data_IF_619478999003
#
_entry.id   IF_619478999003
#
_cell.length_a   1.000
_cell.length_b   1.000
_cell.length_c   1.000
_cell.angle_alpha   90.00
_cell.angle_beta   90.00
_cell.angle_gamma   90.00
#
_symmetry.space_group_name_H-M   'P 1'
#
loop_
_entity.id
_entity.type
_entity.pdbx_description
1 polymer ?
#
# COMPACT_ATOMS: atom_id res chain seq x y z
N UNK A 1 35.28 -47.33 -24.68
CA UNK A 1 35.63 -46.57 -23.28
C UNK A 1 34.24 -45.77 -23.68
N UNK A 2 33.63 -45.82 -22.15
CA UNK A 2 32.52 -44.41 -22.25
C UNK A 2 32.69 -43.77 -21.24
N UNK A 3 32.71 -42.44 -21.31
CA UNK A 3 32.83 -41.39 -20.12
C UNK A 3 31.74 -40.74 -19.98
N UNK A 4 31.16 -40.19 -19.01
CA UNK A 4 30.14 -39.13 -18.97
C UNK A 4 30.90 -37.76 -18.95
N UNK A 5 29.95 -36.58 -19.86
CA UNK A 5 30.50 -35.33 -20.18
C UNK A 5 29.86 -34.62 -19.20
N UNK A 6 30.77 -33.73 -18.43
CA UNK A 6 30.54 -33.50 -16.87
C UNK A 6 30.12 -31.60 -17.72
N UNK A 7 30.07 -31.06 -18.54
CA UNK A 7 29.99 -29.76 -18.59
C UNK A 7 29.18 -30.03 -20.26
N UNK A 8 29.03 -31.17 -21.08
CA UNK A 8 28.62 -31.55 -22.39
C UNK A 8 29.39 -30.46 -23.14
N UNK A 9 31.26 -30.29 -23.06
CA UNK A 9 31.79 -29.20 -24.33
C UNK A 9 32.45 -30.86 -25.16
N UNK A 10 31.81 -32.33 -25.25
CA UNK A 10 32.32 -33.02 -25.46
C UNK A 10 34.10 -33.74 -24.91
N UNK A 11 34.65 -32.97 -24.12
CA UNK A 11 35.94 -33.57 -23.81
C UNK A 11 35.69 -34.77 -22.16
N UNK A 12 36.62 -35.64 -22.00
CA UNK A 12 36.18 -35.94 -20.72
C UNK A 12 37.74 -36.66 -20.31
N UNK A 13 37.70 -37.01 -18.87
CA UNK A 13 39.09 -37.53 -18.60
C UNK A 13 39.00 -39.11 -18.37
N UNK A 14 39.75 -40.06 -19.07
CA UNK A 14 39.43 -41.44 -19.37
C UNK A 14 40.81 -42.22 -18.91
N UNK A 15 40.25 -42.96 -17.37
CA UNK A 15 41.20 -43.82 -16.73
C UNK A 15 41.56 -44.78 -17.33
N UNK A 16 42.80 -44.84 -17.95
CA UNK A 16 43.69 -45.89 -18.87
C UNK A 16 44.07 -46.90 -18.05
N UNK A 17 44.03 -47.08 -16.77
CA UNK A 17 44.84 -47.55 -15.91
C UNK A 17 43.76 -48.16 -15.17
N UNK A 18 41.99 -47.88 -15.30
CA UNK A 18 41.13 -49.06 -15.15
C UNK A 18 41.02 -49.59 -16.24
N UNK A 19 41.42 -49.68 -17.59
CA UNK A 19 40.83 -49.95 -18.54
C UNK A 19 42.43 -51.15 -18.90
N UNK A 20 43.43 -51.08 -18.36
CA UNK A 20 44.57 -51.80 -18.94
C UNK A 20 44.40 -53.00 -17.90
N UNK A 21 43.52 -53.09 -16.35
CA UNK A 21 43.61 -54.09 -15.80
C UNK A 21 42.16 -54.86 -16.40
N UNK A 22 41.11 -54.48 -16.75
CA UNK A 22 40.53 -55.06 -17.60
C UNK A 22 41.09 -55.87 -19.58
N UNK A 23 41.79 -55.25 -19.68
CA UNK A 23 42.07 -55.31 -21.43
C UNK A 23 43.56 -56.44 -21.12
N UNK A 24 44.10 -56.54 -20.01
CA UNK A 24 45.03 -58.04 -19.05
C UNK A 24 44.55 -59.04 -18.88
N UNK A 25 43.10 -58.43 -18.68
CA UNK A 25 42.15 -59.85 -18.05
C UNK A 25 43.22 -60.94 -17.03
N UNK A 26 43.70 -60.71 -15.84
CA UNK A 26 44.91 -61.09 -15.64
C UNK A 26 45.84 -61.86 -15.91
N UNK A 27 45.94 -61.86 -17.20
CA UNK A 27 46.87 -62.63 -18.12
C UNK A 27 48.80 -62.49 -17.68
N UNK A 28 49.48 -62.82 -16.94
CA UNK A 28 50.45 -62.55 -16.37
C UNK A 28 52.08 -61.99 -17.91
N UNK A 29 52.70 -61.55 -17.31
CA UNK A 29 53.79 -60.67 -18.28
C UNK A 29 53.24 -59.93 -19.52
N UNK A 30 51.91 -59.45 -19.20
CA UNK A 30 51.51 -58.42 -20.39
C UNK A 30 51.82 -57.05 -19.64
N UNK A 31 52.65 -56.35 -20.51
CA UNK A 31 52.28 -54.98 -20.21
C UNK A 31 51.80 -53.96 -21.21
N UNK A 32 50.35 -52.97 -20.94
CA UNK A 32 49.87 -52.24 -21.84
C UNK A 32 50.42 -51.04 -21.65
N UNK A 33 50.23 -50.52 -23.42
CA UNK A 33 50.81 -48.77 -23.38
C UNK A 33 49.82 -48.26 -24.10
N UNK A 34 49.55 -46.74 -23.92
CA UNK A 34 48.05 -46.60 -24.71
C UNK A 34 49.23 -44.88 -25.70
N UNK A 35 48.47 -45.24 -26.97
CA UNK A 35 48.95 -43.89 -28.08
C UNK A 35 47.82 -43.39 -28.59
N UNK A 36 48.13 -41.84 -29.01
CA UNK A 36 47.20 -41.37 -29.73
C UNK A 36 47.09 -42.11 -31.44
N UNK A 37 48.11 -42.50 -32.11
CA UNK A 37 48.08 -42.70 -33.52
C UNK A 37 48.47 -43.98 -33.47
N UNK A 38 48.66 -45.19 -34.13
CA UNK A 38 49.42 -46.51 -34.72
C UNK A 38 50.10 -46.38 -34.61
N UNK A 39 51.14 -44.91 -35.59
CA UNK A 39 52.48 -45.06 -35.92
C UNK A 39 53.30 -44.87 -34.70
N UNK A 40 52.60 -44.48 -33.53
CA UNK A 40 53.24 -43.56 -31.99
C UNK A 40 53.48 -45.26 -31.49
N UNK A 41 52.20 -45.67 -31.51
CA UNK A 41 52.04 -47.34 -31.30
C UNK A 41 53.15 -48.46 -31.71
N UNK A 42 53.06 -47.96 -33.43
CA UNK A 42 54.28 -49.52 -33.76
C UNK A 42 55.75 -49.11 -33.33
N UNK A 43 56.21 -47.51 -33.30
CA UNK A 43 57.27 -46.96 -32.76
C UNK A 43 57.35 -47.08 -31.47
N UNK A 44 56.44 -47.41 -30.23
CA UNK A 44 56.66 -47.30 -28.93
C UNK A 44 56.81 -45.74 -28.91
N UNK A 45 56.75 -44.58 -29.11
CA UNK A 45 56.67 -43.39 -28.49
C UNK A 45 55.47 -42.45 -28.48
N UNK A 46 56.12 -41.55 -27.58
CA UNK A 46 54.89 -40.80 -26.51
C UNK A 46 53.72 -41.49 -25.98
N UNK A 47 53.80 -42.39 -25.58
CA UNK A 47 53.07 -43.32 -24.70
C UNK A 47 51.88 -42.34 -23.81
N UNK A 48 50.78 -42.33 -24.05
CA UNK A 48 49.69 -41.70 -23.13
C UNK A 48 49.93 -42.04 -21.94
N UNK A 49 49.27 -40.99 -20.67
CA UNK A 49 49.67 -41.13 -19.13
C UNK A 49 47.87 -41.11 -18.83
N UNK A 50 47.69 -42.02 -17.81
CA UNK A 50 46.72 -41.95 -16.92
C UNK A 50 46.68 -40.89 -15.78
N UNK A 51 45.05 -40.16 -16.01
CA UNK A 51 44.01 -40.30 -16.70
C UNK A 51 44.18 -39.42 -18.01
N UNK A 52 43.76 -39.97 -19.21
CA UNK A 52 43.86 -38.96 -20.13
C UNK A 52 43.05 -38.78 -20.78
N UNK A 53 43.11 -36.71 -21.49
CA UNK A 53 41.89 -36.20 -22.02
C UNK A 53 41.47 -36.04 -23.15
N UNK A 54 40.56 -36.79 -24.10
CA UNK A 54 40.43 -36.73 -25.52
C UNK A 54 40.47 -35.45 -26.23
N UNK A 55 41.56 -35.34 -27.10
CA UNK A 55 41.68 -34.40 -27.91
C UNK A 55 40.62 -33.97 -29.77
N UNK A 56 40.16 -35.86 -29.48
CA UNK A 56 38.83 -35.02 -30.51
C UNK A 56 37.24 -35.31 -29.73
N UNK A 57 36.48 -34.24 -30.34
CA UNK A 57 35.22 -34.16 -29.62
C UNK A 57 34.87 -34.96 -29.68
N UNK A 58 33.57 -35.63 -28.79
CA UNK A 58 32.82 -36.55 -27.97
C UNK A 58 33.12 -37.73 -28.52
N UNK A 59 34.27 -38.48 -30.43
CA UNK A 59 34.80 -39.51 -30.11
C UNK A 59 35.96 -39.68 -30.74
N UNK A 60 37.02 -40.67 -30.19
CA UNK A 60 38.17 -40.79 -30.58
C UNK A 60 38.66 -42.28 -30.54
N UNK A 61 39.71 -42.40 -31.69
CA UNK A 61 39.96 -43.67 -31.26
C UNK A 61 41.52 -43.51 -31.01
N UNK A 62 41.92 -44.41 -29.59
CA UNK A 62 43.44 -44.57 -29.23
C UNK A 62 44.22 -46.00 -29.50
N UNK A 63 45.27 -46.18 -29.87
CA UNK A 63 46.10 -47.29 -30.39
C UNK A 63 46.55 -48.17 -28.81
N UNK A 64 45.69 -49.28 -28.46
CA UNK A 64 46.43 -49.86 -27.20
C UNK A 64 47.73 -51.22 -27.96
N UNK A 65 48.86 -51.11 -27.01
CA UNK A 65 50.00 -52.28 -27.45
C UNK A 65 50.13 -53.08 -26.11
N UNK A 66 49.83 -54.12 -26.58
CA UNK A 66 50.15 -55.08 -25.62
C UNK A 66 51.56 -55.99 -25.91
N UNK A 67 52.21 -55.56 -24.89
CA UNK A 67 53.38 -56.73 -25.41
C UNK A 67 53.92 -57.57 -24.06
N UNK A 68 54.26 -59.02 -24.48
CA UNK A 68 54.49 -59.33 -23.76
C UNK A 68 56.29 -59.72 -23.15
N UNK A 69 55.93 -59.52 -21.75
CA UNK A 69 57.39 -59.02 -21.09
C UNK A 69 58.04 -60.23 -20.86
N UNK A 70 57.71 -61.44 -20.97
CA UNK A 70 58.09 -63.13 -20.42
C UNK A 70 57.99 -62.95 -18.57
N UNK A 71 58.38 -63.88 -18.14
CA UNK A 71 58.86 -64.51 -16.62
C UNK A 71 60.04 -64.87 -16.34
N UNK A 72 60.89 -64.70 -15.33
CA UNK A 72 62.25 -65.59 -14.88
C UNK A 72 61.81 -67.04 -15.34
N UNK A 73 61.16 -67.71 -15.71
CA UNK A 73 61.31 -69.17 -16.22
C UNK A 73 60.94 -69.22 -17.62
N UNK A 74 60.36 -68.24 -18.54
CA UNK A 74 60.02 -68.06 -19.69
C UNK A 74 60.36 -66.61 -20.14
N UNK A 75 61.55 -66.53 -21.17
CA UNK A 75 62.37 -64.85 -21.58
C UNK A 75 60.99 -64.43 -22.08
N UNK A 76 61.32 -63.22 -22.14
CA UNK A 76 60.07 -62.00 -23.12
C UNK A 76 60.42 -62.54 -24.43
N UNK A 77 59.65 -62.48 -25.40
CA UNK A 77 59.39 -63.01 -26.49
C UNK A 77 59.69 -61.64 -27.72
N UNK A 78 58.78 -60.44 -26.42
CA UNK A 78 59.03 -58.91 -26.98
C UNK A 78 58.13 -59.03 -28.46
N UNK A 79 56.94 -60.09 -28.47
CA UNK A 79 56.07 -59.81 -29.27
C UNK A 79 54.87 -58.80 -29.00
N UNK A 80 54.60 -58.18 -29.51
CA UNK A 80 53.44 -57.10 -29.32
C UNK A 80 52.37 -57.08 -30.46
N UNK A 81 51.28 -56.98 -29.99
CA UNK A 81 49.60 -56.80 -30.49
C UNK A 81 49.22 -55.35 -30.43
N UNK A 82 48.81 -54.46 -31.57
CA UNK A 82 48.33 -53.30 -31.23
C UNK A 82 46.58 -53.66 -31.97
N UNK A 83 45.78 -53.06 -30.99
CA UNK A 83 44.35 -52.78 -31.36
C UNK A 83 43.81 -51.76 -31.10
N UNK A 84 42.69 -50.74 -32.02
CA UNK A 84 41.93 -49.61 -31.47
C UNK A 84 41.21 -49.82 -30.15
N UNK A 85 41.40 -48.55 -29.03
CA UNK A 85 40.02 -48.51 -28.67
C UNK A 85 39.59 -47.14 -28.87
N UNK A 86 38.33 -47.24 -28.82
CA UNK A 86 37.38 -46.16 -29.59
C UNK A 86 37.06 -45.94 -27.50
N UNK A 87 37.26 -44.25 -27.40
CA UNK A 87 36.38 -43.41 -26.52
C UNK A 87 35.55 -42.72 -27.05
N UNK A 88 34.70 -43.30 -26.49
CA UNK A 88 33.64 -42.13 -26.28
C UNK A 88 33.08 -41.07 -25.16
N UNK A 89 32.71 -39.97 -25.26
CA UNK A 89 32.13 -38.94 -24.38
C UNK A 89 30.45 -38.89 -24.65
N UNK A 90 30.46 -39.13 -23.59
CA UNK A 90 28.11 -38.91 -23.52
C UNK A 90 28.36 -38.17 -22.69
N UNK A 91 27.34 -37.45 -23.07
CA UNK A 91 26.38 -35.99 -22.53
C UNK A 91 25.92 -36.42 -21.53
N UNK A 92 25.84 -35.48 -20.77
CA UNK A 92 25.47 -35.67 -19.31
C UNK A 92 24.03 -34.92 -19.11
N UNK A 93 23.40 -35.62 -18.16
CA UNK A 93 21.87 -34.82 -17.86
C UNK A 93 22.06 -33.41 -18.19
N UNK A 94 21.15 -32.20 -17.96
CA UNK A 94 21.36 -30.90 -17.64
C UNK A 94 20.62 -30.68 -16.44
N UNK A 95 21.14 -29.70 -15.65
CA UNK A 95 20.44 -29.21 -14.75
C UNK A 95 20.32 -27.90 -14.88
N UNK A 96 19.19 -26.97 -14.95
CA UNK A 96 19.60 -25.92 -15.07
C UNK A 96 20.24 -24.88 -13.62
N UNK A 97 20.71 -24.31 -14.05
CA UNK A 97 21.80 -23.55 -12.80
C UNK A 97 20.88 -22.30 -12.30
N UNK A 98 19.79 -21.91 -12.65
CA UNK A 98 19.01 -20.71 -12.47
C UNK A 98 17.47 -20.84 -11.87
N UNK A 99 17.11 -22.24 -11.34
CA UNK A 99 16.23 -22.91 -10.70
C UNK A 99 15.80 -21.64 -9.40
N UNK A 100 14.62 -21.09 -9.49
CA UNK A 100 14.11 -20.20 -8.77
C UNK A 100 14.09 -20.66 -7.33
N UNK A 101 13.84 -19.81 -6.10
CA UNK A 101 13.80 -19.92 -4.73
C UNK A 101 12.64 -20.27 -4.54
N UNK A 102 12.04 -21.69 -3.71
CA UNK A 102 10.47 -21.68 -3.85
C UNK A 102 10.27 -21.40 -2.15
N UNK A 103 9.41 -19.87 -2.64
CA UNK A 103 9.22 -19.59 -1.58
C UNK A 103 7.45 -19.57 -1.16
N UNK A 104 7.05 -19.77 0.19
CA UNK A 104 5.93 -20.17 0.43
C UNK A 104 5.83 -19.63 1.75
N UNK A 105 4.42 -18.69 2.22
CA UNK A 105 4.08 -17.99 3.14
C UNK A 105 3.70 -18.76 4.18
N UNK A 106 3.95 -18.65 5.24
CA UNK A 106 3.98 -18.81 6.46
C UNK A 106 2.23 -18.98 7.12
N UNK A 107 1.33 -19.83 7.41
CA UNK A 107 0.08 -19.41 7.65
C UNK A 107 0.16 -20.04 9.14
N UNK A 108 0.37 -20.17 10.32
CA UNK A 108 0.89 -20.24 11.56
C UNK A 108 2.16 -19.92 11.80
N UNK A 109 2.88 -19.14 11.66
CA UNK A 109 4.26 -18.48 12.00
C UNK A 109 4.90 -19.51 12.95
N UNK A 110 4.81 -20.55 12.44
CA UNK A 110 5.97 -21.83 13.11
C UNK A 110 7.50 -22.25 12.45
N UNK A 111 7.45 -21.36 10.98
CA UNK A 111 8.57 -21.45 9.73
C UNK A 111 8.37 -22.98 9.25
N UNK A 112 7.48 -23.41 9.05
CA UNK A 112 7.70 -24.69 8.63
C UNK A 112 6.22 -24.59 7.57
N UNK A 113 6.90 -24.86 6.82
CA UNK A 113 5.77 -25.48 5.68
C UNK A 113 5.81 -26.64 4.69
N UNK A 114 4.49 -27.05 4.45
CA UNK A 114 4.75 -28.54 2.96
C UNK A 114 5.14 -27.76 1.92
N UNK A 115 6.02 -27.94 0.97
CA UNK A 115 6.59 -28.12 -0.41
C UNK A 115 6.23 -29.22 -1.51
N UNK A 116 5.54 -28.59 -2.21
CA UNK A 116 5.55 -29.66 -3.70
C UNK A 116 6.57 -29.24 -4.71
N UNK A 117 7.45 -30.39 -4.99
CA UNK A 117 8.33 -29.94 -5.55
C UNK A 117 8.02 -30.60 -7.24
N UNK A 118 7.02 -31.73 -6.79
CA UNK A 118 6.51 -31.81 -8.38
C UNK A 118 6.02 -31.53 -9.24
N UNK A 119 5.03 -30.28 -9.01
CA UNK A 119 4.40 -29.13 -9.49
C UNK A 119 5.22 -27.91 -9.22
N UNK A 120 6.31 -27.52 -8.74
CA UNK A 120 6.64 -26.42 -8.95
C UNK A 120 8.67 -26.21 -9.64
N UNK A 121 8.82 -27.46 -9.03
CA UNK A 121 10.49 -27.73 -9.30
C UNK A 121 10.73 -28.39 -10.65
N UNK A 122 10.33 -29.88 -10.87
CA UNK A 122 10.37 -30.57 -11.46
C UNK A 122 9.60 -30.22 -13.06
N UNK A 123 8.31 -29.27 -13.23
CA UNK A 123 9.02 -28.72 -14.45
C UNK A 123 10.05 -27.86 -15.31
N UNK A 124 10.65 -27.16 -14.20
CA UNK A 124 12.07 -26.32 -14.20
C UNK A 124 12.72 -26.99 -14.74
N UNK A 125 13.27 -28.15 -13.97
CA UNK A 125 14.37 -29.04 -14.44
C UNK A 125 14.49 -29.69 -15.62
N UNK A 126 13.32 -29.79 -16.31
CA UNK A 126 12.71 -30.34 -17.95
C UNK A 126 12.38 -29.37 -18.50
N UNK A 127 12.36 -27.44 -18.41
CA UNK A 127 11.84 -27.17 -19.53
C UNK A 127 13.48 -26.96 -20.39
N UNK A 128 14.59 -27.50 -20.41
CA UNK A 128 15.25 -26.86 -21.67
C UNK A 128 15.01 -28.00 -22.76
N UNK A 129 13.93 -28.78 -22.64
CA UNK A 129 13.37 -29.73 -23.61
C UNK A 129 13.73 -31.08 -23.47
N UNK A 130 14.55 -31.84 -22.39
CA UNK A 130 14.84 -33.22 -22.10
C UNK A 130 13.71 -34.05 -21.76
N UNK A 131 13.46 -34.93 -22.15
CA UNK A 131 12.17 -36.08 -21.78
C UNK A 131 12.58 -36.37 -20.83
N UNK A 132 10.81 -36.16 -19.32
CA UNK A 132 11.22 -36.42 -18.39
C UNK A 132 11.20 -38.04 -17.99
N UNK A 133 10.93 -38.63 -19.20
CA UNK A 133 10.99 -40.54 -19.11
C UNK A 133 12.23 -40.89 -19.27
N UNK A 134 13.74 -40.35 -19.88
CA UNK A 134 14.55 -40.65 -19.96
C UNK A 134 15.17 -40.94 -19.28
N UNK A 135 14.85 -40.16 -17.93
CA UNK A 135 15.80 -39.74 -16.96
C UNK A 135 15.33 -40.17 -15.43
N UNK A 136 15.79 -40.37 -14.08
CA UNK A 136 15.30 -40.68 -12.82
C UNK A 136 16.04 -38.93 -11.65
N UNK A 137 15.17 -38.17 -12.16
CA UNK A 137 15.06 -37.33 -10.60
C UNK A 137 14.89 -37.63 -9.90
N UNK A 138 15.69 -37.36 -8.01
CA UNK A 138 15.77 -37.14 -6.88
C UNK A 138 16.26 -36.37 -6.41
N UNK A 139 15.55 -35.80 -5.40
CA UNK A 139 15.84 -34.58 -4.31
C UNK A 139 16.14 -35.49 -3.24
N UNK A 140 17.32 -34.54 -2.27
CA UNK A 140 17.94 -35.17 -1.32
C UNK A 140 18.37 -33.75 -0.35
N UNK A 141 18.65 -33.50 0.93
CA UNK A 141 18.63 -32.95 2.06
C UNK A 141 20.14 -32.59 2.09
N UNK A 142 21.01 -33.11 1.47
CA UNK A 142 22.45 -33.58 1.50
C UNK A 142 23.31 -33.15 0.33
N UNK A 143 24.41 -32.88 0.19
CA UNK A 143 25.12 -32.75 -1.35
C UNK A 143 25.90 -34.28 -1.30
N UNK A 144 26.42 -34.82 -0.87
CA UNK A 144 26.86 -36.17 -0.44
C UNK A 144 25.76 -37.62 -1.07
N UNK A 145 24.69 -36.99 -0.52
CA UNK A 145 23.19 -38.23 -0.83
C UNK A 145 22.97 -37.87 -1.98
N UNK A 146 22.99 -36.57 -3.05
CA UNK A 146 23.17 -36.35 -3.90
C UNK A 146 23.72 -37.29 -4.66
N UNK A 147 24.80 -36.75 -4.65
CA UNK A 147 26.33 -37.73 -5.69
C UNK A 147 25.45 -38.85 -5.34
N UNK A 148 25.89 -39.90 -4.65
CA UNK A 148 25.63 -41.05 -4.14
C UNK A 148 24.33 -42.02 -4.71
N UNK A 149 23.42 -41.11 -5.01
CA UNK A 149 21.96 -41.46 -4.48
C UNK A 149 21.41 -42.28 -3.09
N UNK A 150 21.83 -42.07 -2.14
CA UNK A 150 21.55 -42.25 -0.98
C UNK A 150 20.43 -41.70 -0.28
N UNK A 151 19.76 -42.12 0.26
CA UNK A 151 18.40 -40.75 1.25
C UNK A 151 18.11 -40.08 0.36
N UNK A 152 16.98 -40.19 -0.70
CA UNK A 152 16.41 -39.22 -1.49
C UNK A 152 15.05 -39.43 -0.54
N UNK A 153 14.83 -38.00 -0.57
CA UNK A 153 13.21 -37.57 0.00
C UNK A 153 11.93 -38.36 -0.82
N UNK A 154 11.47 -39.25 0.34
CA UNK A 154 10.61 -39.67 -0.39
C UNK A 154 8.96 -39.36 -0.72
N UNK A 155 8.94 -38.33 -0.68
CA UNK A 155 7.30 -37.52 -0.56
C UNK A 155 7.68 -35.83 -0.88
N UNK A 156 7.73 -36.09 -2.18
CA UNK A 156 7.92 -34.61 -2.92
C UNK A 156 7.17 -33.69 -3.27
N UNK A 157 5.71 -34.39 -2.91
CA UNK A 157 4.61 -33.70 -3.21
C UNK A 157 4.14 -33.09 -2.08
N UNK A 158 4.87 -33.44 -0.77
CA UNK A 158 4.79 -32.37 0.31
C UNK A 158 5.72 -33.46 1.47
N UNK A 159 6.98 -32.00 1.03
CA UNK A 159 7.70 -32.25 1.67
C UNK A 159 8.06 -30.88 2.60
N UNK A 160 8.28 -31.62 4.02
CA UNK A 160 8.35 -30.19 5.47
C UNK A 160 9.78 -29.82 5.09
N UNK A 161 10.02 -28.65 5.66
CA UNK A 161 11.26 -28.12 5.57
C UNK A 161 11.91 -28.63 6.81
N UNK A 162 13.11 -28.61 7.04
CA UNK A 162 13.21 -28.97 8.58
C UNK A 162 14.06 -27.92 9.27
N UNK A 163 14.60 -26.83 7.98
CA UNK A 163 15.45 -25.32 8.56
C UNK A 163 14.67 -24.49 7.29
N UNK A 164 15.03 -23.04 7.93
CA UNK A 164 14.43 -21.91 7.23
C UNK A 164 15.57 -21.26 6.90
N UNK A 165 15.99 -20.76 6.02
CA UNK A 165 15.98 -21.21 4.23
C UNK A 165 16.69 -22.52 4.69
N UNK A 166 16.26 -23.25 3.71
CA UNK A 166 16.82 -24.92 3.54
C UNK A 166 17.39 -25.04 1.91
N UNK A 167 18.28 -25.73 1.27
CA UNK A 167 19.05 -26.08 0.53
C UNK A 167 18.23 -27.34 -0.10
N UNK A 168 17.46 -27.88 -1.03
CA UNK A 168 17.45 -29.22 -1.09
C UNK A 168 18.39 -29.18 -2.78
N UNK A 169 18.91 -30.37 -2.91
CA UNK A 169 20.04 -31.01 -4.02
C UNK A 169 19.43 -31.90 -4.95
N UNK A 170 19.37 -31.68 -5.83
CA UNK A 170 18.76 -32.20 -6.95
C UNK A 170 19.58 -33.49 -7.46
N UNK A 171 19.15 -34.56 -8.17
CA UNK A 171 19.98 -35.67 -8.86
C UNK A 171 19.17 -35.88 -9.84
N UNK A 172 19.91 -36.07 -11.05
CA UNK A 172 19.47 -36.35 -12.34
C UNK A 172 20.21 -37.48 -12.78
N UNK A 173 19.56 -38.36 -13.21
CA UNK A 173 20.04 -39.74 -14.17
C UNK A 173 19.64 -39.69 -15.24
N UNK A 174 20.67 -40.42 -16.09
CA UNK A 174 20.25 -40.75 -17.41
C UNK A 174 19.94 -42.14 -17.04
N UNK A 175 18.47 -42.61 -18.00
CA UNK A 175 18.51 -44.26 -17.77
C UNK A 175 19.14 -44.78 -19.01
N UNK A 176 19.33 -43.91 -20.30
CA UNK A 176 20.51 -44.71 -21.07
C UNK A 176 21.58 -45.52 -20.86
N UNK A 177 22.48 -44.08 -19.96
CA UNK A 177 23.48 -44.34 -19.97
C UNK A 177 24.14 -44.07 -18.75
N UNK A 178 23.41 -44.08 -17.73
CA UNK A 178 24.13 -44.03 -15.85
C UNK A 178 24.64 -42.41 -15.97
N UNK A 179 24.53 -41.48 -16.86
CA UNK A 179 25.16 -40.13 -16.53
C UNK A 179 24.51 -39.30 -15.63
N UNK A 180 25.32 -39.08 -14.50
CA UNK A 180 24.24 -38.02 -13.29
C UNK A 180 24.92 -36.57 -13.34
N UNK A 181 24.00 -35.88 -13.30
CA UNK A 181 23.84 -34.45 -13.16
C UNK A 181 23.74 -33.98 -11.65
N UNK A 182 24.27 -33.17 -10.91
CA UNK A 182 23.65 -32.76 -9.77
C UNK A 182 23.32 -31.49 -9.70
N UNK A 183 22.27 -30.92 -9.26
CA UNK A 183 22.03 -28.90 -8.88
C UNK A 183 21.50 -28.92 -7.33
N UNK A 184 21.16 -27.67 -7.43
CA UNK A 184 20.16 -26.74 -5.58
C UNK A 184 19.08 -26.17 -6.14
N UNK A 185 18.40 -26.07 -5.04
CA UNK A 185 17.40 -24.77 -4.96
C UNK A 185 17.49 -24.57 -3.74
N UNK A 186 16.61 -23.33 -3.81
CA UNK A 186 16.22 -23.08 -1.82
C UNK A 186 15.02 -22.43 -1.52
N UNK A 187 14.78 -23.96 -0.90
CA UNK A 187 13.33 -23.66 -0.35
C UNK A 187 13.49 -23.00 0.95
N UNK A 188 12.18 -21.64 1.07
CA UNK A 188 12.35 -20.59 2.42
C UNK A 188 10.66 -20.72 2.58
N UNK A 189 10.67 -20.69 3.75
CA UNK A 189 9.30 -19.85 4.17
C UNK A 189 9.47 -18.79 5.13
N UNK A 190 8.48 -17.23 4.58
CA UNK A 190 8.36 -16.31 4.76
C UNK A 190 7.38 -15.77 5.45
N UNK A 191 7.30 -15.17 6.59
CA UNK A 191 6.45 -14.68 7.72
C UNK A 191 5.45 -13.36 6.51
N UNK A 192 4.54 -13.93 7.07
CA UNK A 192 3.29 -12.70 6.35
C UNK A 192 3.26 -11.19 7.20
N UNK A 193 3.08 -10.02 6.31
CA UNK A 193 2.81 -8.71 7.06
C UNK A 193 1.89 -8.93 8.48
N UNK A 194 2.82 -8.44 9.67
CA UNK A 194 1.86 -8.49 10.62
C UNK A 194 1.13 -6.94 11.04
N UNK A 195 0.36 -7.05 10.96
CA UNK A 195 -0.92 -5.70 11.68
C UNK A 195 -0.40 -5.37 12.83
N UNK A 196 -0.18 -4.02 12.89
CA UNK A 196 0.52 -2.95 13.99
C UNK A 196 -1.30 -3.88 15.21
N UNK A 197 -0.75 -4.33 16.29
CA UNK A 197 -1.58 -4.40 17.44
C UNK A 197 -2.51 -2.83 17.94
N UNK A 198 -1.99 -1.95 17.87
CA UNK A 198 -2.01 -0.37 17.71
C UNK A 198 -3.21 -0.27 16.99
N UNK A 199 -3.45 -0.36 15.50
CA UNK A 199 -4.27 -0.25 14.90
C UNK A 199 -6.07 -0.36 15.42
N UNK A 200 -6.51 0.49 14.87
CA UNK A 200 -8.08 0.99 15.45
C UNK A 200 -9.34 0.59 14.68
N UNK A 201 -8.79 0.21 13.99
CA UNK A 201 -9.99 0.27 12.51
C UNK A 201 -10.78 0.90 12.15
N UNK A 202 -10.55 2.21 12.52
CA UNK A 202 -11.76 3.08 12.17
C UNK A 202 -11.15 4.62 12.01
N UNK A 203 -11.93 4.67 10.31
CA UNK A 203 -12.08 5.66 10.14
C UNK A 203 -13.13 6.80 9.94
N UNK A 204 -13.09 8.08 10.87
CA UNK A 204 -14.05 8.87 10.65
C UNK A 204 -13.96 10.26 9.57
N UNK A 205 -14.91 10.69 9.05
CA UNK A 205 -15.10 11.76 8.22
C UNK A 205 -16.26 12.19 8.27
N UNK A 206 -16.38 13.88 8.54
CA UNK A 206 -17.54 14.75 8.51
C UNK A 206 -18.24 14.79 7.04
N UNK A 207 -19.64 14.48 7.24
CA UNK A 207 -20.34 14.60 5.86
C UNK A 207 -20.10 16.24 4.95
N UNK A 208 -20.46 15.98 4.28
CA UNK A 208 -20.02 17.03 2.76
C UNK A 208 -21.01 18.52 3.44
N UNK A 209 -20.42 19.54 3.01
CA UNK A 209 -20.87 20.85 3.33
C UNK A 209 -21.64 20.97 2.03
N UNK A 210 -22.78 21.73 1.65
CA UNK A 210 -23.12 22.79 0.38
C UNK A 210 -22.18 23.81 0.28
N UNK A 211 -22.81 24.58 -0.93
CA UNK A 211 -22.22 25.72 -1.12
C UNK A 211 -22.38 27.21 -0.04
N UNK A 212 -23.51 26.90 0.84
CA UNK A 212 -23.90 27.94 1.46
C UNK A 212 -22.89 27.37 3.21
N UNK A 213 -22.10 26.05 3.05
CA UNK A 213 -21.70 25.63 4.43
C UNK A 213 -22.52 25.36 5.29
N UNK A 214 -23.58 24.86 4.48
CA UNK A 214 -25.23 24.11 5.42
C UNK A 214 -24.80 22.96 5.50
N UNK A 215 -25.00 21.50 6.37
CA UNK A 215 -25.37 20.43 6.14
C UNK A 215 -25.78 19.68 4.94
N UNK A 216 -25.14 18.93 4.13
CA UNK A 216 -25.80 18.10 3.16
C UNK A 216 -26.30 16.59 3.97
N UNK A 217 -26.19 16.20 5.19
CA UNK A 217 -26.11 15.29 5.90
C UNK A 217 -26.44 13.68 5.47
N UNK A 218 -26.35 13.59 4.22
CA UNK A 218 -27.06 12.61 3.10
C UNK A 218 -26.37 11.26 3.55
N UNK A 219 -25.20 11.71 4.46
CA UNK A 219 -24.40 9.88 4.45
C UNK A 219 -23.20 9.53 3.71
N UNK A 220 -22.78 10.65 2.67
CA UNK A 220 -22.32 10.04 1.62
C UNK A 220 -20.98 11.34 1.77
N UNK A 221 -20.12 10.95 1.55
CA UNK A 221 -18.58 11.83 1.53
C UNK A 221 -17.58 11.19 1.15
N UNK A 222 -16.45 11.86 1.00
CA UNK A 222 -15.41 10.82 0.59
C UNK A 222 -13.75 10.94 1.41
N UNK A 223 -13.64 9.93 0.91
CA UNK A 223 -12.54 9.43 2.66
C UNK A 223 -11.04 9.10 1.54
N UNK A 224 -10.22 9.74 2.31
CA UNK A 224 -8.68 9.59 1.91
C UNK A 224 -8.47 8.02 2.85
N UNK A 225 -8.37 6.76 2.41
CA UNK A 225 -7.95 5.52 3.23
C UNK A 225 -6.46 5.59 3.18
N UNK A 226 -5.70 6.43 2.52
CA UNK A 226 -4.37 6.22 2.68
C UNK A 226 -3.96 6.30 3.82
N UNK A 227 -3.78 7.14 4.67
CA UNK A 227 -4.26 8.15 5.71
C UNK A 227 -3.71 6.84 7.36
N UNK A 228 -4.36 5.88 6.59
CA UNK A 228 -4.26 4.51 7.53
C UNK A 228 -2.96 3.73 7.18
N UNK A 229 -2.71 3.64 6.36
CA UNK A 229 -1.81 2.95 5.81
C UNK A 229 -0.60 2.70 7.30
N UNK A 230 -0.13 3.98 7.61
CA UNK A 230 1.09 3.92 8.41
C UNK A 230 0.57 3.42 9.94
N UNK A 231 -1.06 3.48 10.18
CA UNK A 231 -1.43 2.90 11.18
C UNK A 231 -1.39 1.64 11.30
N UNK A 232 -1.67 0.97 10.17
CA UNK A 232 -2.13 -0.58 9.73
C UNK A 232 -0.74 -1.33 9.73
N UNK A 233 1.16 -0.55 8.95
CA UNK A 233 1.89 -1.36 8.67
C UNK A 233 2.89 -1.34 10.04
N UNK A 234 2.63 -0.16 10.73
CA UNK A 234 3.51 0.60 11.55
C UNK A 234 5.07 1.28 10.95
N UNK A 235 4.82 2.03 11.64
CA UNK A 235 6.17 3.15 11.10
C UNK A 235 7.52 2.42 10.01
N UNK A 236 7.57 1.53 10.74
CA UNK A 236 8.83 0.53 10.20
C UNK A 236 9.59 0.35 8.91
N UNK A 237 7.32 -0.23 8.53
CA UNK A 237 7.53 -1.34 7.20
C UNK A 237 7.25 -0.76 5.88
N UNK A 238 8.51 -0.11 5.38
CA UNK A 238 8.06 1.12 4.11
C UNK A 238 8.36 -0.05 2.68
N UNK A 239 8.08 -1.58 2.86
CA UNK A 239 8.09 -2.58 1.53
C UNK A 239 6.85 -3.07 1.13
N UNK A 240 6.28 -2.64 2.23
CA UNK A 240 4.66 -3.17 2.86
C UNK A 240 3.73 -2.65 1.66
N UNK A 241 2.82 -2.98 0.99
CA UNK A 241 1.66 -2.37 0.11
C UNK A 241 0.61 -2.61 0.59
N UNK A 242 -0.16 -1.71 1.05
CA UNK A 242 -1.61 -1.59 1.38
C UNK A 242 -2.86 -1.44 -0.20
N UNK A 243 -3.63 -2.43 0.06
CA UNK A 243 -4.94 -2.48 -0.49
C UNK A 243 -5.95 -2.36 0.19
N UNK A 244 -7.26 -1.75 -0.70
CA UNK A 244 -8.60 -1.56 -0.40
C UNK A 244 -9.20 -2.47 -1.34
N UNK A 245 -10.49 -2.73 -0.47
CA UNK A 245 -11.45 -3.74 -1.43
C UNK A 245 -12.54 -3.54 -0.65
N UNK A 246 -13.94 -3.55 -1.43
CA UNK A 246 -15.47 -3.79 -1.30
C UNK A 246 -15.79 -5.03 -0.47
N UNK A 247 -15.08 -5.63 -0.95
CA UNK A 247 -15.69 -7.45 -0.06
C UNK A 247 -14.44 -8.36 -0.06
N UNK A 248 -14.62 -9.13 0.86
CA UNK A 248 -13.03 -10.17 1.24
C UNK A 248 -13.27 -11.14 0.32
N UNK A 249 -13.76 -11.09 -0.79
CA UNK A 249 -13.47 -12.31 -1.64
C UNK A 249 -12.58 -10.88 -2.88
N UNK A 250 -12.47 -10.03 -3.06
CA UNK A 250 -11.65 -9.26 -3.84
C UNK A 250 -10.24 -9.63 -3.26
N UNK A 251 -10.36 -8.63 -1.71
CA UNK A 251 -9.33 -9.04 -1.31
C UNK A 251 -8.61 -9.98 -1.31
N UNK A 252 -9.06 -11.37 -1.04
CA UNK A 252 -8.48 -12.58 -1.01
C UNK A 252 -7.95 -13.07 -2.59
N UNK A 253 -8.41 -12.51 -3.20
CA UNK A 253 -8.05 -12.78 -4.93
C UNK A 253 -7.22 -11.55 -5.48
N UNK A 254 -7.10 -10.94 -4.90
CA UNK A 254 -6.82 -9.54 -5.47
C UNK A 254 -7.13 -8.74 -6.85
N UNK A 255 -7.89 -8.50 -6.50
CA UNK A 255 -9.31 -8.52 -7.85
C UNK A 255 -9.92 -7.46 -7.58
N UNK A 256 -10.38 -6.28 -8.05
CA UNK A 256 -10.86 -5.10 -7.99
C UNK A 256 -10.88 -4.60 -6.84
N UNK A 257 -9.59 -4.38 -6.68
CA UNK A 257 -9.15 -3.10 -5.53
C UNK A 257 -9.72 -1.66 -6.04
N UNK A 258 -9.73 -1.23 -4.91
CA UNK A 258 -10.35 0.34 -4.96
C UNK A 258 -9.33 1.32 -5.79
N UNK A 259 -9.54 1.71 -6.98
CA UNK A 259 -8.94 2.12 -7.92
C UNK A 259 -7.77 3.33 -7.12
N UNK A 260 -8.43 4.45 -6.32
CA UNK A 260 -8.54 5.53 -5.79
C UNK A 260 -8.62 5.75 -4.45
N UNK A 261 -7.72 4.75 -3.18
CA UNK A 261 -7.91 5.13 -2.10
C UNK A 261 -7.72 5.87 -1.64
N UNK A 262 -7.31 7.52 -2.07
CA UNK A 262 -6.76 8.78 -1.69
C UNK A 262 -8.71 9.45 -2.08
N UNK A 263 -9.06 9.13 -2.71
CA UNK A 263 -10.62 9.63 -2.59
C UNK A 263 -11.96 8.89 -2.35
N UNK A 264 -12.20 8.00 -1.81
CA UNK A 264 -13.46 6.92 -1.82
C UNK A 264 -14.48 7.32 -1.59
N UNK A 265 -15.05 7.74 -2.28
CA UNK A 265 -16.44 8.22 -1.83
C UNK A 265 -17.51 7.00 -1.26
N UNK A 266 -17.79 6.97 -0.05
CA UNK A 266 -18.80 5.48 0.77
C UNK A 266 -20.00 5.42 -0.23
N UNK A 267 -20.60 3.85 -0.06
CA UNK A 267 -21.29 3.62 -0.80
C UNK A 267 -22.82 3.63 -0.48
N UNK A 268 -22.57 3.70 1.10
CA UNK A 268 -23.94 3.07 1.80
C UNK A 268 -23.75 4.60 3.06
N UNK A 269 -24.99 4.58 3.78
CA UNK A 269 -25.29 5.73 4.54
C UNK A 269 -25.04 4.92 5.64
N UNK A 270 -24.01 5.14 6.95
CA UNK A 270 -23.51 4.11 7.89
C UNK A 270 -22.20 3.81 7.89
N UNK A 271 -22.25 3.31 9.16
CA UNK A 271 -20.67 2.42 8.77
C UNK A 271 -20.38 1.61 7.75
N UNK A 272 -19.60 2.01 7.43
CA UNK A 272 -19.02 0.64 5.86
C UNK A 272 -17.68 0.09 6.41
N UNK A 273 -17.90 -1.50 5.89
CA UNK A 273 -16.84 -2.27 5.94
C UNK A 273 -16.06 -2.44 5.04
N UNK A 274 -14.85 -1.58 5.13
CA UNK A 274 -13.72 -2.56 3.69
C UNK A 274 -12.38 -3.51 4.12
N UNK A 275 -12.27 -4.42 3.15
CA UNK A 275 -11.53 -5.37 3.41
C UNK A 275 -9.42 -4.92 3.00
N UNK A 276 -8.62 -4.92 4.28
CA UNK A 276 -7.64 -4.47 3.51
C UNK A 276 -6.55 -5.72 3.65
N UNK A 277 -5.83 -5.59 2.69
CA UNK A 277 -4.81 -6.47 2.09
C UNK A 277 -3.48 -5.86 2.42
N UNK A 278 -2.75 -6.44 3.01
CA UNK A 278 -1.03 -5.88 3.57
C UNK A 278 -0.46 -7.37 2.47
N UNK A 279 0.27 -6.60 1.49
CA UNK A 279 1.25 -7.22 1.18
C UNK A 279 2.84 -6.76 1.28
N UNK A 280 3.53 -7.68 1.23
CA UNK A 280 5.05 -7.89 1.52
C UNK A 280 5.67 -7.87 -0.33
N UNK A 281 6.17 -6.55 -0.69
CA UNK A 281 6.29 -6.77 -2.17
C UNK A 281 7.59 -7.62 -2.03
N UNK A 282 8.47 -7.81 -1.12
CA UNK A 282 9.88 -8.74 -1.61
C UNK A 282 9.41 -9.93 -1.47
N UNK A 283 8.33 -10.51 -0.94
CA UNK A 283 8.48 -11.96 -0.57
C UNK A 283 7.30 -12.56 -1.37
N UNK A 284 5.67 -11.19 -1.58
CA UNK A 284 4.29 -11.62 -2.45
C UNK A 284 3.35 -12.15 -0.67
N UNK A 285 3.84 -12.03 -0.07
CA UNK A 285 3.00 -12.68 1.13
C UNK A 285 2.68 -11.43 1.65
N UNK A 286 1.14 -12.01 2.29
CA UNK A 286 0.28 -10.91 2.87
C UNK A 286 -0.54 -11.58 3.97
N UNK A 287 -1.27 -10.77 4.60
CA UNK A 287 -2.07 -10.41 5.35
C UNK A 287 -3.55 -9.46 5.40
N UNK A 288 -4.33 -10.10 6.29
CA UNK A 288 -5.79 -9.20 6.16
C UNK A 288 -6.37 -8.21 7.07
N UNK A 289 -6.60 -7.21 7.32
CA UNK A 289 -7.33 -6.72 8.12
C UNK A 289 -8.76 -5.87 7.54
N UNK A 290 -9.39 -5.12 8.36
CA UNK A 290 -10.66 -4.36 7.77
C UNK A 290 -10.67 -2.94 8.58
N UNK A 291 -10.81 -2.22 7.33
CA UNK A 291 -11.34 -0.88 7.72
C UNK A 291 -12.84 -0.35 8.40
N UNK A 292 -12.98 0.31 9.08
CA UNK A 292 -14.70 0.69 8.68
C UNK A 292 -14.45 1.71 8.77
N UNK A 293 -15.46 2.37 7.85
CA UNK A 293 -15.41 3.98 7.45
C UNK A 293 -16.73 4.30 7.90
N UNK A 294 -16.81 5.70 8.60
CA UNK A 294 -18.02 6.02 9.65
C UNK A 294 -18.22 7.84 8.80
N UNK A 295 -18.86 8.16 8.39
CA UNK A 295 -19.49 9.44 7.86
C UNK A 295 -20.20 9.91 9.24
N UNK A 296 -19.86 11.51 9.62
CA UNK A 296 -20.17 12.02 11.04
C UNK A 296 -20.67 13.47 10.45
N UNK A 297 -22.40 13.17 10.80
CA UNK A 297 -23.34 14.43 10.64
C UNK A 297 -22.32 15.70 10.77
N UNK A 298 -22.67 16.38 9.85
CA UNK A 298 -22.24 17.92 10.68
C UNK A 298 -23.72 18.48 11.43
N UNK A 299 -23.16 19.73 12.54
CA UNK A 299 -24.91 20.19 12.80
C UNK A 299 -25.77 20.61 12.29
N UNK A 300 -26.82 20.88 12.51
CA UNK A 300 -27.85 21.06 11.59
C UNK A 300 -28.45 22.69 12.53
N UNK A 301 -28.31 23.50 12.01
CA UNK A 301 -28.82 24.79 12.40
C UNK A 301 -30.14 25.31 11.85
N UNK A 302 -30.61 26.06 12.41
CA UNK A 302 -31.85 26.41 12.01
C UNK A 302 -31.38 27.75 11.30
N UNK A 303 -32.09 27.96 10.21
CA UNK A 303 -31.66 28.47 8.72
C UNK A 303 -32.53 29.86 9.11
N UNK A 304 -31.67 31.34 8.53
CA UNK A 304 -32.74 32.50 8.53
C UNK A 304 -31.98 32.99 10.36
N UNK A 305 -31.76 32.81 11.02
CA UNK A 305 -31.82 33.70 12.58
C UNK A 305 -32.15 35.28 12.15
N UNK A 306 -32.99 35.92 13.20
CA UNK A 306 -33.11 36.74 12.71
C UNK A 306 -32.42 37.82 13.12
N UNK A 307 -32.25 38.86 12.15
CA UNK A 307 -31.56 39.92 12.37
C UNK A 307 -32.05 40.71 13.75
N UNK A 308 -30.54 41.09 14.26
CA UNK A 308 -30.42 41.86 15.86
C UNK A 308 -30.30 43.95 15.85
N UNK A 309 -31.43 44.19 15.94
CA UNK A 309 -31.49 45.61 15.68
C UNK A 309 -31.32 46.28 17.08
N UNK A 310 -30.92 47.45 16.92
CA UNK A 310 -30.82 48.60 18.30
C UNK A 310 -30.89 49.90 17.22
N UNK A 311 -31.45 50.59 17.97
CA UNK A 311 -31.48 52.15 18.24
C UNK A 311 -29.92 52.62 18.53
N UNK A 312 -30.10 53.70 18.07
CA UNK A 312 -28.45 54.31 18.67
C UNK A 312 -28.82 54.83 19.52
N UNK A 313 -28.09 55.08 20.69
CA UNK A 313 -27.89 55.63 22.07
C UNK A 313 -27.06 56.44 22.00
N UNK A 314 -26.85 57.71 23.01
CA UNK A 314 -25.72 58.42 23.26
C UNK A 314 -25.04 58.01 23.71
N UNK A 315 -24.26 56.82 24.33
CA UNK A 315 -23.71 56.44 25.36
C UNK A 315 -21.70 56.18 25.52
N UNK A 316 -22.07 55.70 23.81
CA UNK A 316 -20.49 55.21 23.39
C UNK A 316 -19.88 55.98 22.77
N UNK A 317 -20.07 57.52 21.82
CA UNK A 317 -18.82 58.10 21.14
C UNK A 317 -19.82 59.15 21.13
N UNK A 318 -20.96 59.13 20.91
CA UNK A 318 -22.16 60.69 20.81
C UNK A 318 -23.73 60.00 19.98
N UNK A 319 -24.73 60.89 19.65
CA UNK A 319 -25.39 60.66 19.20
C UNK A 319 -25.52 60.70 17.65
N UNK A 320 -25.76 58.98 17.14
CA UNK A 320 -25.96 59.04 15.80
C UNK A 320 -24.81 58.60 15.09
N UNK A 321 -23.78 58.42 15.78
CA UNK A 321 -22.03 57.05 15.74
C UNK A 321 -22.75 55.65 15.11
N UNK A 322 -23.52 55.72 15.49
CA UNK A 322 -24.10 54.05 15.07
C UNK A 322 -23.28 53.02 15.15
N UNK A 323 -22.60 52.94 16.62
CA UNK A 323 -21.97 51.97 17.12
C UNK A 323 -22.67 51.80 18.44
N UNK A 324 -22.95 50.12 18.55
CA UNK A 324 -23.45 49.71 19.41
C UNK A 324 -23.38 48.78 19.92
N UNK A 325 -23.61 48.14 21.32
CA UNK A 325 -22.86 46.57 21.85
C UNK A 325 -24.27 45.36 21.59
N UNK A 326 -23.79 44.90 21.00
CA UNK A 326 -25.12 43.52 20.91
C UNK A 326 -24.73 43.05 21.53
N UNK A 327 -26.14 41.98 22.22
CA UNK A 327 -25.46 40.31 23.31
C UNK A 327 -26.10 39.46 21.87
N UNK A 328 -25.07 39.01 21.11
CA UNK A 328 -25.30 38.04 19.86
C UNK A 328 -25.80 36.60 20.09
N UNK A 329 -26.17 36.30 21.79
CA UNK A 329 -26.14 35.18 21.96
C UNK A 329 -27.79 34.49 22.30
N UNK A 330 -28.64 36.10 21.74
CA UNK A 330 -29.90 36.00 21.91
C UNK A 330 -30.24 35.16 20.71
N UNK A 331 -29.42 34.60 19.97
CA UNK A 331 -30.18 33.65 18.72
C UNK A 331 -29.84 32.38 18.92
N UNK A 332 -28.67 32.26 19.47
CA UNK A 332 -27.79 30.96 20.28
C UNK A 332 -28.87 29.72 20.33
N UNK A 333 -29.86 29.65 21.09
CA UNK A 333 -30.73 28.47 21.38
C UNK A 333 -31.74 28.37 20.14
N UNK A 334 -31.92 29.33 19.10
CA UNK A 334 -32.75 29.50 17.93
C UNK A 334 -31.56 28.86 17.00
N UNK A 335 -30.21 29.50 16.58
CA UNK A 335 -29.34 28.44 16.09
C UNK A 335 -29.10 26.99 16.17
N UNK A 336 -29.14 26.61 17.61
CA UNK A 336 -28.81 25.15 17.86
C UNK A 336 -29.99 24.27 17.99
N UNK A 337 -31.10 24.90 17.64
CA UNK A 337 -32.13 24.03 17.33
C UNK A 337 -32.31 22.95 18.34
N UNK A 338 -31.82 23.22 19.40
CA UNK A 338 -32.50 21.84 20.18
C UNK A 338 -31.19 20.33 20.26
N UNK A 339 -30.24 21.10 19.42
CA UNK A 339 -29.41 19.94 19.10
C UNK A 339 -28.41 19.59 20.18
N UNK A 340 -28.01 18.46 20.65
CA UNK A 340 -27.48 18.16 21.95
C UNK A 340 -25.69 17.65 21.70
N UNK A 341 -24.31 18.83 22.78
CA UNK A 341 -23.58 18.45 22.53
C UNK A 341 -22.68 19.33 21.27
N UNK A 342 -23.54 20.28 20.67
CA UNK A 342 -22.60 21.32 19.48
C UNK A 342 -22.73 22.64 20.51
N UNK A 343 -21.19 23.23 20.09
CA UNK A 343 -20.72 24.79 20.46
C UNK A 343 -21.13 25.80 19.55
N UNK A 344 -21.56 26.82 19.65
CA UNK A 344 -21.49 28.21 18.45
C UNK A 344 -20.81 28.71 19.12
N UNK A 345 -20.03 29.64 18.22
CA UNK A 345 -18.52 30.42 17.90
C UNK A 345 -19.14 31.81 16.74
N UNK A 346 -19.04 32.77 17.44
CA UNK A 346 -19.49 33.92 16.56
C UNK A 346 -17.72 34.71 15.79
N UNK A 347 -18.59 35.14 14.62
CA UNK A 347 -17.17 35.45 13.67
C UNK A 347 -17.64 36.07 12.78
N UNK A 348 -16.82 38.05 12.69
CA UNK A 348 -17.22 38.80 11.50
C UNK A 348 -16.49 38.81 10.51
N UNK A 349 -16.13 37.49 9.84
CA UNK A 349 -15.64 36.75 8.79
C UNK A 349 -16.01 35.61 8.33
N UNK A 350 -16.56 35.08 6.93
CA UNK A 350 -16.66 33.88 6.49
C UNK A 350 -15.63 33.19 6.38
N UNK A 351 -14.43 33.89 6.26
CA UNK A 351 -13.05 32.79 6.60
C UNK A 351 -12.29 32.42 7.65
N UNK A 352 -12.72 33.01 8.80
CA UNK A 352 -12.43 33.13 9.88
C UNK A 352 -13.06 31.76 10.60
N UNK A 353 -14.67 31.56 10.34
CA UNK A 353 -16.05 31.08 10.32
C UNK A 353 -15.63 29.61 10.16
N UNK A 354 -15.01 29.63 8.77
CA UNK A 354 -14.71 28.70 7.87
C UNK A 354 -13.08 27.87 8.77
N UNK A 355 -12.29 28.67 8.99
CA UNK A 355 -11.11 28.22 9.76
C UNK A 355 -11.07 28.11 11.24
N UNK A 356 -12.14 28.35 11.97
CA UNK A 356 -12.49 28.07 13.35
C UNK A 356 -11.50 29.22 13.81
N UNK A 357 -10.90 30.51 13.49
CA UNK A 357 -10.10 31.04 14.00
C UNK A 357 -10.71 32.78 13.86
N UNK A 358 -9.84 33.11 15.15
CA UNK A 358 -10.19 34.75 15.36
C UNK A 358 -11.96 35.12 15.68
N UNK A 359 -12.02 33.72 16.67
CA UNK A 359 -13.39 34.12 17.36
C UNK A 359 -13.94 35.32 18.23
N UNK A 360 -14.93 35.99 18.37
CA UNK A 360 -15.52 37.14 18.78
C UNK A 360 -15.41 36.32 20.86
N UNK A 361 -14.62 37.20 20.99
CA UNK A 361 -14.26 36.47 22.66
C UNK A 361 -15.26 36.47 23.64
N UNK A 362 -16.15 38.09 23.28
CA UNK A 362 -17.46 37.79 24.22
C UNK A 362 -18.59 38.37 23.49
N UNK A 363 -19.46 37.19 23.01
CA UNK A 363 -20.12 37.23 22.01
C UNK A 363 -21.58 38.00 22.74
N UNK A 364 -21.58 37.85 24.07
CA UNK A 364 -22.82 39.01 25.15
C UNK A 364 -22.28 40.22 24.97
N UNK A 365 -21.17 41.25 24.31
CA UNK A 365 -20.43 42.25 24.50
C UNK A 365 -20.13 42.34 23.45
N UNK A 366 -20.79 42.53 22.15
CA UNK A 366 -19.90 42.17 21.07
C UNK A 366 -20.59 43.78 20.29
N UNK A 367 -19.52 45.10 19.92
CA UNK A 367 -19.90 46.54 18.96
C UNK A 367 -19.45 46.04 18.30
N UNK A 368 -20.40 46.88 16.90
CA UNK A 368 -20.64 47.20 15.71
C UNK A 368 -19.36 47.55 14.87
N UNK A 369 -17.98 47.37 15.12
CA UNK A 369 -16.98 48.24 15.39
C UNK A 369 -16.16 47.67 14.05
N UNK A 370 -15.52 48.74 12.81
CA UNK A 370 -14.70 48.04 11.67
C UNK A 370 -13.82 47.72 12.20
N UNK A 371 -12.83 46.47 12.61
CA UNK A 371 -11.74 45.79 13.18
C UNK A 371 -10.35 46.94 11.95
N UNK A 372 -10.72 47.14 11.12
CA UNK A 372 -10.05 47.68 10.62
C UNK A 372 -9.19 49.63 10.52
N UNK A 373 -10.39 49.93 11.14
CA UNK A 373 -10.91 51.47 11.95
C UNK A 373 -11.80 51.33 12.90
N UNK A 374 -10.71 51.38 13.97
CA UNK A 374 -11.72 51.20 15.13
C UNK A 374 -12.12 52.67 15.51
N UNK A 375 -13.59 53.09 15.94
CA UNK A 375 -14.64 54.01 16.33
C UNK A 375 -15.41 53.99 15.45
N UNK A 376 -15.06 53.45 14.25
CA UNK A 376 -16.30 53.62 13.16
C UNK A 376 -17.24 52.22 12.89
N UNK A 377 -18.60 52.72 12.75
CA UNK A 377 -19.22 51.58 13.16
C UNK A 377 -19.25 50.87 11.36
N UNK A 378 -19.74 49.40 11.61
CA UNK A 378 -20.32 49.00 10.57
C UNK A 378 -21.99 48.34 10.60
N UNK A 379 -22.86 48.74 9.98
CA UNK A 379 -24.22 48.94 10.05
C UNK A 379 -24.89 48.81 8.46
N UNK A 380 -25.46 47.14 7.71
CA UNK A 380 -25.52 46.29 8.93
C UNK A 380 -24.08 45.87 8.66
N UNK A 381 -23.91 45.03 9.88
CA UNK A 381 -22.53 44.28 10.23
C UNK A 381 -23.28 42.53 10.11
N UNK A 382 -22.78 42.07 8.99
CA UNK A 382 -23.00 40.60 9.41
C UNK A 382 -21.84 39.54 10.10
N UNK A 383 -23.00 38.71 10.91
CA UNK A 383 -22.53 37.84 12.19
C UNK A 383 -22.12 36.43 11.48
N UNK A 384 -21.04 35.75 11.43
CA UNK A 384 -21.16 34.47 10.67
C UNK A 384 -21.07 33.60 12.50
N UNK A 385 -22.06 32.84 12.09
CA UNK A 385 -22.07 31.39 13.05
C UNK A 385 -21.33 30.15 12.92
N UNK A 386 -20.44 29.54 13.77
CA UNK A 386 -20.31 28.36 13.18
C UNK A 386 -20.62 27.66 14.74
N UNK A 387 -21.24 26.47 14.30
CA UNK A 387 -21.77 25.75 14.50
C UNK A 387 -20.55 23.82 14.83
N UNK A 388 -20.53 23.62 16.16
CA UNK A 388 -19.42 22.69 15.86
C UNK A 388 -20.02 21.37 16.73
N UNK A 389 -19.89 20.28 16.32
CA UNK A 389 -20.03 19.37 17.29
C UNK A 389 -19.26 18.90 18.36
N UNK A 390 -18.97 19.03 19.43
CA UNK A 390 -18.61 19.21 20.78
C UNK A 390 -18.33 17.00 21.22
N UNK A 391 -19.09 16.45 20.29
CA UNK A 391 -19.03 15.19 20.41
C UNK A 391 -20.21 14.24 19.43
N UNK A 392 -19.48 13.44 18.90
CA UNK A 392 -20.29 12.80 17.69
C UNK A 392 -21.35 12.12 18.15
N UNK A 393 -22.40 11.50 17.82
CA UNK A 393 -24.07 10.60 18.30
C UNK A 393 -23.78 9.38 19.05
N UNK A 394 -22.33 8.98 19.09
CA UNK A 394 -21.85 8.04 19.54
C UNK A 394 -20.98 8.48 20.73
N UNK A 395 -21.17 9.46 21.57
CA UNK A 395 -20.35 9.98 22.67
C UNK A 395 -19.15 10.01 22.61
N UNK A 396 -17.91 9.57 20.85
CA UNK A 396 -16.78 9.97 20.86
C UNK A 396 -16.28 11.37 20.98
N UNK A 397 -14.87 12.08 21.34
CA UNK A 397 -14.32 13.02 21.74
C UNK A 397 -15.07 13.81 20.10
N UNK A 398 -15.33 15.53 20.09
CA UNK A 398 -15.40 15.96 19.08
C UNK A 398 -14.89 15.86 18.10
N UNK A 399 -15.58 15.62 17.13
CA UNK A 399 -14.96 15.18 15.05
C UNK A 399 -14.73 16.27 14.36
N UNK A 400 -14.56 17.68 15.12
CA UNK A 400 -14.74 19.25 14.60
C UNK A 400 -15.69 19.40 13.60
N UNK A 401 -16.80 18.67 13.04
CA UNK A 401 -17.31 19.08 11.90
C UNK A 401 -18.12 20.17 12.24
N UNK A 402 -18.81 20.72 11.32
CA UNK A 402 -19.34 22.09 11.82
C UNK A 402 -20.54 22.57 10.75
N UNK A 403 -21.12 23.29 10.74
CA UNK A 403 -22.06 24.19 9.91
C UNK A 403 -21.93 25.78 10.14
N UNK A 404 -22.44 26.64 9.08
CA UNK A 404 -22.29 27.88 9.39
C UNK A 404 -23.40 28.56 8.61
N UNK A 405 -24.11 29.98 9.73
CA UNK A 405 -25.31 30.45 9.39
C UNK A 405 -24.66 31.30 9.48
N UNK A 406 -25.40 32.43 9.43
CA UNK A 406 -25.36 34.22 9.40
C UNK A 406 -26.86 35.16 10.20
N UNK A 407 -26.25 35.85 10.07
CA UNK A 407 -27.41 37.52 10.74
C UNK A 407 -26.35 38.52 10.92
N UNK A 408 -27.39 39.92 10.44
CA UNK A 408 -26.86 40.87 10.45
C UNK A 408 -26.90 41.73 11.90
N UNK A 409 -26.18 42.77 12.40
CA UNK A 409 -26.55 43.26 13.49
C UNK A 409 -27.10 44.50 13.03
N UNK A 410 -27.77 45.34 13.02
CA UNK A 410 -28.07 46.38 12.35
C UNK A 410 -28.38 47.76 13.73
N UNK A 411 -27.63 48.91 13.35
CA UNK A 411 -28.11 49.83 13.87
C UNK A 411 -29.17 50.88 13.17
N UNK A 412 -30.04 51.23 13.75
CA UNK A 412 -30.86 52.16 13.47
C UNK A 412 -30.72 54.09 13.96
N UNK A 413 -30.39 54.92 13.22
CA UNK A 413 -30.30 56.38 13.49
C UNK A 413 -31.37 56.67 14.31
N UNK A 414 -31.15 57.56 15.35
CA UNK A 414 -31.89 58.00 16.02
C UNK A 414 -32.73 59.55 15.05
N UNK A 415 -33.70 59.58 15.27
CA UNK A 415 -34.43 60.95 14.51
C UNK A 415 -34.13 62.20 15.29
N UNK A 416 -33.71 62.93 14.41
CA UNK A 416 -32.83 64.24 14.50
C UNK A 416 -34.33 65.09 14.83
N UNK A 417 -34.89 65.76 15.97
CA UNK A 417 -35.94 66.49 15.63
C UNK A 417 -35.32 68.16 15.70
N UNK A 418 -35.75 68.72 14.57
CA UNK A 418 -35.31 70.26 14.67
C UNK A 418 -36.28 71.32 15.11
N UNK A 419 -36.40 71.77 16.16
CA UNK A 419 -37.41 72.84 16.20
C UNK A 419 -38.07 73.52 15.41
N UNK A 420 -39.43 73.65 14.78
CA UNK A 420 -40.01 74.43 13.58
C UNK A 420 -40.89 75.66 14.49
N UNK A 421 -41.13 76.62 13.43
CA UNK A 421 -41.27 77.77 13.77
C UNK A 421 -42.93 77.31 14.28
N UNK A 422 -43.18 78.28 15.18
CA UNK A 422 -44.87 77.97 15.25
C UNK A 422 -46.19 78.07 14.30
N UNK A 423 -46.67 77.40 14.55
CA UNK A 423 -47.92 77.19 12.87
C UNK A 423 -48.79 77.66 13.64
N UNK A 424 -48.72 79.50 12.94
CA UNK A 424 -49.93 80.05 13.30
C UNK A 424 -50.71 80.11 11.78
N UNK A 425 -52.44 79.81 11.86
CA UNK A 425 -53.14 80.59 11.21
C UNK A 425 -53.94 81.03 11.58
N UNK A 426 -54.65 81.99 10.59
CA UNK A 426 -55.46 83.35 10.97
C UNK A 426 -57.02 82.60 11.29
N UNK A 427 -57.78 82.79 12.11
CA UNK A 427 -59.34 82.54 12.44
C UNK A 427 -60.16 83.39 11.75
N UNK A 428 -60.72 82.58 10.83
CA UNK A 428 -61.88 83.09 9.75
C UNK A 428 -63.09 83.46 10.70
N UNK A 429 -63.43 82.71 11.76
CA UNK A 429 -64.52 83.28 12.87
C UNK A 429 -64.50 83.26 14.03
N UNK A 430 -64.87 84.43 14.94
CA UNK A 430 -64.60 85.10 16.40
C UNK A 430 -64.65 84.05 17.10
N UNK A 431 -64.45 82.73 17.26
CA UNK A 431 -64.85 81.72 18.27
C UNK A 431 -63.93 81.20 18.93
N UNK A 432 -62.54 81.58 18.85
CA UNK A 432 -61.31 81.32 19.35
C UNK A 432 -61.08 79.55 19.30
N UNK A 433 -61.17 79.19 17.68
CA UNK A 433 -61.24 77.74 17.08
C UNK A 433 -60.85 77.68 15.52
N UNK A 434 -59.53 76.96 15.68
CA UNK A 434 -59.10 77.16 14.25
C UNK A 434 -58.76 75.57 14.09
N UNK A 435 -59.20 74.84 12.77
CA UNK A 435 -58.46 73.40 12.68
C UNK A 435 -57.01 74.05 11.60
N UNK A 436 -55.94 73.34 12.35
CA UNK A 436 -54.50 72.75 12.24
C UNK A 436 -54.31 71.73 11.58
N UNK A 437 -53.60 71.98 10.06
CA UNK A 437 -53.16 70.61 9.50
C UNK A 437 -51.87 69.94 9.71
N UNK A 438 -51.44 69.29 10.73
CA UNK A 438 -50.82 69.00 11.51
C UNK A 438 -49.84 68.15 10.54
N UNK A 439 -50.29 67.17 9.19
CA UNK A 439 -49.38 66.74 8.65
C UNK A 439 -48.83 67.71 7.01
N UNK A 440 -49.26 68.99 6.93
CA UNK A 440 -48.25 69.88 6.38
C UNK A 440 -47.19 70.42 7.18
N UNK A 441 -47.04 70.23 8.63
CA UNK A 441 -45.83 69.77 9.19
C UNK A 441 -44.66 68.82 8.57
N UNK A 442 -44.65 67.74 8.43
CA UNK A 442 -44.19 66.62 8.48
C UNK A 442 -42.79 66.92 8.04
N UNK A 443 -43.11 67.53 6.99
CA UNK A 443 -41.68 67.54 5.96
C UNK A 443 -40.66 68.96 6.80
N UNK A 444 -40.93 69.86 7.54
CA UNK A 444 -40.56 70.40 7.87
C UNK A 444 -39.93 69.90 9.51
N UNK A 445 -41.32 69.06 10.02
CA UNK A 445 -39.88 68.27 11.12
C UNK A 445 -39.38 67.24 10.86
N UNK A 446 -39.43 66.53 9.47
CA UNK A 446 -38.19 65.62 9.27
C UNK A 446 -37.26 66.25 8.89
N UNK A 447 -37.26 67.82 8.56
CA UNK A 447 -35.82 68.07 8.09
C UNK A 447 -34.97 67.31 6.98
N UNK A 448 -35.51 66.64 5.96
CA UNK A 448 -35.02 66.04 5.39
C UNK A 448 -34.57 64.72 5.34
N UNK A 449 -34.67 63.75 6.76
CA UNK A 449 -34.98 62.30 6.97
C UNK A 449 -36.09 61.34 6.36
N UNK A 450 -35.58 60.52 5.92
CA UNK A 450 -36.66 59.45 5.15
C UNK A 450 -37.96 59.29 5.45
N UNK A 451 -38.66 59.87 5.02
CA UNK A 451 -40.20 59.35 5.87
C UNK A 451 -40.50 57.82 5.85
N UNK A 452 -39.81 56.64 5.07
CA UNK A 452 -40.31 55.65 4.98
C UNK A 452 -39.46 54.86 6.29
N UNK A 453 -38.59 55.83 7.06
CA UNK A 453 -37.88 54.87 8.03
C UNK A 453 -38.03 55.80 9.67
N UNK A 454 -38.49 56.95 9.31
CA UNK A 454 -38.65 58.16 10.26
C UNK A 454 -40.32 58.45 10.12
N UNK A 455 -41.05 58.00 11.46
CA UNK A 455 -42.58 58.57 11.36
C UNK A 455 -42.83 59.49 12.07
N UNK A 456 -43.91 59.97 11.95
CA UNK A 456 -44.25 61.37 12.97
C UNK A 456 -45.77 61.25 13.26
#
# INVERSE_FOLDING_TARGET
VEECDDDNDGFALFDLDAQTAIIVNSEPNITISYYETAADAMSMTNPLVSPYANIVQNNQIIYVLAENTGSPTNPATGCTTIVELPLSVIPSPVVPLDIEDYVICDTDNDGFSPFDFDTEITPQIFAGGQTPADFTLSYHTIPGDANTGNNPIVNTSNYTNVNNPQTIYIRLVSNTNGCVTTGSFVIRVEFPPVIDPAYDNELTQCDDLDASYMEANDGITSFDLTVEDVEITGPANVSWIVTYYETQADAQADTAAIPDPTAYTNTMTGPQTLYVRVTDNDTGCFSFTTLTIRVIPNPSPSPDPADLELCDDVDIVGPNDLLEVFDLTQNEAFIINSEVGVTASYYISQADAIMGNNAIVDPSMHTNEDPANPGMAITPQTIYVRLTNGTDPTGAAGTGCYSLVSFDVIVNPLPTVTPVADYVICELMTDDVANFDLESMTASILNGQDPAVFRL
#
